data_IF_712530765322
#
_entry.id   IF_712530765322
#
_cell.length_a   1.000
_cell.length_b   1.000
_cell.length_c   1.000
_cell.angle_alpha   90.00
_cell.angle_beta   90.00
_cell.angle_gamma   90.00
#
_symmetry.space_group_name_H-M   'P 1'
#
loop_
_entity.id
_entity.type
_entity.pdbx_description
1 polymer ?
#
# COMPACT_ATOMS: atom_id res chain seq x y z
N UNK A 1 -52.44 -58.27 -47.93
CA UNK A 1 -52.48 -59.79 -47.57
C UNK A 1 -52.07 -59.65 -45.78
N UNK A 2 -52.78 -60.14 -45.13
CA UNK A 2 -53.11 -61.24 -44.37
C UNK A 2 -51.91 -61.14 -43.05
N UNK A 3 -52.14 -61.80 -42.06
CA UNK A 3 -53.35 -61.87 -41.43
C UNK A 3 -52.87 -61.70 -39.84
N UNK A 4 -53.82 -61.30 -38.70
CA UNK A 4 -54.20 -61.79 -37.91
C UNK A 4 -53.35 -63.13 -36.88
N UNK A 5 -53.30 -63.03 -35.98
CA UNK A 5 -53.63 -64.02 -34.91
C UNK A 5 -53.55 -63.00 -33.37
N UNK A 6 -54.71 -63.17 -32.42
CA UNK A 6 -55.15 -62.94 -31.33
C UNK A 6 -53.81 -64.33 -30.63
N UNK A 7 -54.13 -63.60 -29.19
CA UNK A 7 -54.11 -64.49 -28.43
C UNK A 7 -53.91 -64.05 -26.76
N UNK A 8 -55.29 -64.15 -26.15
CA UNK A 8 -55.84 -63.84 -24.91
C UNK A 8 -54.99 -64.73 -24.10
N UNK A 9 -54.24 -64.02 -22.56
CA UNK A 9 -53.98 -64.66 -21.87
C UNK A 9 -53.84 -64.09 -20.29
N UNK A 10 -55.23 -63.99 -19.98
CA UNK A 10 -55.87 -63.32 -18.28
C UNK A 10 -54.92 -64.29 -17.45
N UNK A 11 -53.94 -64.25 -16.47
CA UNK A 11 -53.45 -64.40 -14.97
C UNK A 11 -53.64 -62.88 -14.20
N UNK A 12 -54.42 -63.59 -12.99
CA UNK A 12 -55.00 -62.87 -11.89
C UNK A 12 -54.03 -62.46 -11.12
N UNK A 13 -54.60 -61.54 -10.43
CA UNK A 13 -54.20 -60.02 -8.94
C UNK A 13 -52.98 -61.11 -8.47
N UNK A 14 -52.30 -60.45 -7.48
CA UNK A 14 -51.77 -60.58 -5.90
C UNK A 14 -51.12 -59.38 -5.85
N UNK A 15 -51.91 -58.70 -5.32
CA UNK A 15 -51.26 -57.19 -4.38
C UNK A 15 -50.85 -57.68 -3.26
N UNK A 16 -49.21 -56.65 -3.29
CA UNK A 16 -48.35 -56.53 -2.52
C UNK A 16 -48.72 -54.82 -2.40
N UNK A 17 -49.40 -54.52 -1.47
CA UNK A 17 -49.26 -52.98 -0.60
C UNK A 17 -47.65 -52.90 -0.18
N UNK A 18 -46.45 -52.75 -0.61
CA UNK A 18 -45.50 -51.59 -0.49
C UNK A 18 -45.80 -50.13 -0.18
N UNK A 19 -45.46 -50.17 0.81
CA UNK A 19 -45.72 -48.57 1.63
C UNK A 19 -44.84 -48.38 1.41
N UNK A 20 -44.11 -47.49 0.31
CA UNK A 20 -42.69 -46.70 0.52
C UNK A 20 -42.68 -45.22 1.07
N UNK A 21 -41.49 -45.54 2.08
CA UNK A 21 -41.16 -44.27 2.86
C UNK A 21 -40.34 -43.77 2.64
N UNK A 22 -40.83 -42.87 1.92
CA UNK A 22 -40.32 -41.33 1.05
C UNK A 22 -39.35 -40.92 2.50
N UNK A 23 -38.00 -41.56 2.91
CA UNK A 23 -36.99 -40.58 3.54
C UNK A 23 -36.52 -39.45 2.82
N UNK A 24 -37.29 -38.38 2.97
CA UNK A 24 -37.04 -36.82 2.52
C UNK A 24 -35.51 -36.70 3.13
N UNK A 25 -34.56 -37.12 2.73
CA UNK A 25 -33.06 -36.96 3.08
C UNK A 25 -33.18 -35.22 2.96
N UNK A 26 -32.85 -34.32 3.41
CA UNK A 26 -32.78 -32.79 3.50
C UNK A 26 -31.11 -33.12 3.32
N UNK A 27 -30.83 -33.04 1.79
CA UNK A 27 -29.37 -32.54 1.51
C UNK A 27 -29.74 -30.92 1.47
N UNK A 28 -29.29 -30.24 2.74
CA UNK A 28 -29.06 -29.15 3.10
C UNK A 28 -27.59 -28.44 2.36
N UNK A 29 -27.40 -28.51 1.03
CA UNK A 29 -26.34 -27.71 0.43
C UNK A 29 -25.83 -26.66 1.24
N UNK A 30 -25.15 -26.53 2.45
CA UNK A 30 -24.42 -25.78 2.26
C UNK A 30 -23.49 -25.18 0.99
N UNK A 31 -24.42 -24.04 0.68
CA UNK A 31 -23.40 -22.96 -0.19
C UNK A 31 -21.84 -22.52 0.71
N UNK A 32 -21.38 -23.18 0.73
CA UNK A 32 -19.82 -22.89 0.92
C UNK A 32 -19.67 -21.39 0.14
N UNK A 33 -19.85 -19.84 0.43
CA UNK A 33 -19.51 -18.82 0.33
C UNK A 33 -18.10 -19.40 -0.28
N UNK A 34 -17.93 -19.50 -1.11
CA UNK A 34 -16.06 -19.44 -1.62
C UNK A 34 -15.93 -17.81 -1.83
N UNK A 35 -15.66 -17.47 -1.15
CA UNK A 35 -14.88 -15.79 -1.09
C UNK A 35 -13.54 -16.78 -1.67
N UNK A 36 -13.71 -16.40 -2.76
CA UNK A 36 -12.36 -16.09 -3.55
C UNK A 36 -11.17 -15.10 -2.70
N UNK A 37 -10.68 -15.38 -1.80
CA UNK A 37 -9.63 -14.35 -0.78
C UNK A 37 -8.85 -14.12 -2.27
N UNK A 38 -8.53 -12.99 -2.83
CA UNK A 38 -7.78 -12.57 -3.51
C UNK A 38 -6.70 -12.85 -2.79
N UNK A 39 -5.12 -13.57 -2.80
CA UNK A 39 -4.05 -13.35 -1.83
C UNK A 39 -3.06 -13.06 -2.87
N UNK A 40 -2.12 -12.17 -2.72
CA UNK A 40 -0.82 -11.91 -2.96
C UNK A 40 0.01 -13.09 -3.30
N UNK A 41 0.45 -13.57 -4.88
CA UNK A 41 1.29 -14.41 -4.87
C UNK A 41 2.53 -14.10 -4.45
N UNK A 42 3.40 -15.12 -4.39
CA UNK A 42 4.92 -14.68 -4.00
C UNK A 42 5.88 -13.77 -5.21
N UNK A 43 5.15 -14.40 -6.19
CA UNK A 43 6.10 -13.42 -7.13
C UNK A 43 5.40 -12.00 -7.37
N UNK A 44 4.00 -11.87 -6.62
CA UNK A 44 3.57 -9.91 -6.42
C UNK A 44 4.84 -9.51 -5.44
N UNK A 45 4.70 -10.14 -4.54
CA UNK A 45 5.73 -9.90 -3.15
C UNK A 45 7.00 -9.32 -3.49
N UNK A 46 7.99 -9.92 -4.59
CA UNK A 46 8.99 -9.75 -4.86
C UNK A 46 8.91 -8.07 -6.19
N UNK A 47 7.85 -8.44 -7.13
CA UNK A 47 7.48 -7.24 -7.73
C UNK A 47 7.12 -6.05 -6.61
N UNK A 48 6.20 -5.79 -5.51
CA UNK A 48 6.03 -5.20 -4.58
C UNK A 48 7.34 -4.37 -3.60
N UNK A 49 7.93 -5.21 -3.82
CA UNK A 49 9.34 -4.94 -3.24
C UNK A 49 10.41 -4.26 -4.15
N UNK A 50 10.27 -4.54 -5.69
CA UNK A 50 10.85 -3.29 -6.45
C UNK A 50 10.67 -2.03 -6.51
N UNK A 51 8.52 -2.19 -6.60
CA UNK A 51 7.86 -1.08 -6.99
C UNK A 51 7.72 -0.39 -5.43
N UNK A 52 8.46 -0.65 -4.54
CA UNK A 52 8.75 0.07 -3.37
C UNK A 52 10.04 0.47 -3.42
N UNK A 53 11.09 0.34 -3.74
CA UNK A 53 12.33 0.93 -4.11
C UNK A 53 11.84 2.20 -4.73
N UNK A 54 11.49 2.12 -6.07
CA UNK A 54 11.19 3.30 -7.17
C UNK A 54 10.21 4.13 -6.40
N UNK A 55 8.91 3.99 -5.33
CA UNK A 55 8.25 5.18 -4.95
C UNK A 55 9.07 5.91 -3.93
N UNK A 56 10.13 4.99 -3.40
CA UNK A 56 11.02 5.69 -2.15
C UNK A 56 11.53 6.98 -2.93
N UNK A 57 12.13 6.58 -4.25
CA UNK A 57 13.07 7.29 -5.30
C UNK A 57 12.26 8.19 -5.24
N UNK A 58 11.04 8.05 -6.14
CA UNK A 58 10.19 9.00 -6.63
C UNK A 58 9.88 9.98 -6.02
N UNK A 59 9.44 9.76 -4.40
CA UNK A 59 9.23 10.15 -3.46
C UNK A 59 10.84 11.57 -3.44
N UNK A 60 11.84 11.31 -3.07
CA UNK A 60 12.93 11.62 -2.63
C UNK A 60 12.71 13.21 -3.95
N UNK A 61 12.50 12.28 -5.43
CA UNK A 61 12.92 13.71 -5.97
C UNK A 61 11.88 14.70 -6.26
N UNK A 62 10.82 13.96 -5.83
CA UNK A 62 9.38 15.27 -5.58
C UNK A 62 9.98 16.64 -4.34
N UNK A 63 10.55 15.76 -3.33
CA UNK A 63 10.96 16.70 -2.24
C UNK A 63 12.09 17.50 -2.43
N UNK A 64 12.89 16.93 -3.47
CA UNK A 64 13.82 18.15 -3.73
C UNK A 64 13.36 19.00 -4.82
N UNK A 65 12.53 18.38 -5.40
CA UNK A 65 11.69 19.62 -6.12
C UNK A 65 10.97 20.90 -5.46
N UNK A 66 10.49 20.06 -4.68
CA UNK A 66 9.19 21.13 -3.62
C UNK A 66 10.43 22.05 -2.89
N UNK A 67 11.39 21.68 -2.27
CA UNK A 67 12.25 22.29 -1.25
C UNK A 67 13.12 23.20 -2.15
N UNK A 68 13.09 23.10 -3.69
CA UNK A 68 14.23 23.63 -4.35
C UNK A 68 13.74 25.19 -4.89
N UNK A 69 13.99 26.60 -4.18
CA UNK A 69 13.97 27.40 -4.22
C UNK A 69 14.24 28.14 -6.31
N UNK A 70 14.93 27.45 -6.36
CA UNK A 70 15.44 27.63 -7.57
C UNK A 70 14.37 26.97 -8.86
N UNK A 71 13.75 26.66 -8.36
CA UNK A 71 12.67 26.27 -9.23
C UNK A 71 11.33 26.40 -9.58
N UNK A 72 10.45 26.46 -10.36
CA UNK A 72 9.76 27.55 -10.74
C UNK A 72 8.45 27.23 -9.94
N UNK A 73 7.69 28.26 -9.30
CA UNK A 73 6.81 27.83 -8.17
C UNK A 73 5.32 26.97 -8.59
N UNK A 74 5.42 27.09 -10.11
CA UNK A 74 4.51 26.27 -10.85
C UNK A 74 4.64 24.75 -10.68
N UNK A 75 6.21 24.37 -10.89
CA UNK A 75 7.17 22.97 -11.03
C UNK A 75 7.03 22.51 -9.48
N UNK A 76 7.19 23.49 -8.59
CA UNK A 76 7.23 22.95 -7.37
C UNK A 76 6.02 22.10 -6.34
N UNK A 77 4.82 23.19 -7.10
CA UNK A 77 3.22 22.59 -6.92
C UNK A 77 3.25 21.66 -7.61
N UNK A 78 3.42 21.47 -8.49
CA UNK A 78 3.13 19.89 -9.71
C UNK A 78 3.81 18.73 -8.59
N UNK A 79 5.18 19.00 -8.40
CA UNK A 79 5.70 18.20 -7.78
C UNK A 79 5.01 17.99 -6.31
N UNK A 80 4.23 18.80 -5.73
CA UNK A 80 3.42 18.42 -4.43
C UNK A 80 2.31 17.64 -4.44
N UNK A 81 1.59 17.84 -5.32
CA UNK A 81 0.36 17.11 -5.97
C UNK A 81 0.90 15.69 -6.62
N UNK A 82 2.32 15.49 -7.03
CA UNK A 82 2.57 14.27 -7.55
C UNK A 82 2.62 13.47 -6.36
N UNK A 83 3.64 14.16 -5.48
CA UNK A 83 4.18 13.49 -3.98
C UNK A 83 2.52 12.59 -3.26
N UNK A 84 1.74 14.14 -3.22
CA UNK A 84 0.71 12.92 -2.22
C UNK A 84 0.32 12.09 -3.35
N UNK A 85 0.25 11.47 -4.30
CA UNK A 85 -0.19 10.42 -4.91
C UNK A 85 0.28 9.49 -4.82
N UNK A 86 1.64 9.12 -3.81
CA UNK A 86 2.60 8.32 -3.76
C UNK A 86 1.86 7.65 -2.18
N UNK A 87 1.07 8.70 -1.39
CA UNK A 87 0.56 8.51 0.10
C UNK A 87 -0.10 7.88 -0.03
N UNK A 88 -0.73 6.66 0.71
CA UNK A 88 -2.16 6.33 1.49
C UNK A 88 -2.35 7.32 2.70
N UNK A 89 -4.24 7.06 2.19
CA UNK A 89 -4.88 8.63 2.63
C UNK A 89 -4.74 8.70 3.66
N UNK A 90 -4.36 9.81 4.29
CA UNK A 90 -4.32 9.79 5.95
C UNK A 90 -2.68 9.84 6.47
N UNK A 91 -1.39 9.29 5.40
CA UNK A 91 -0.32 9.33 6.36
C UNK A 91 0.34 10.22 6.55
N UNK A 92 0.83 10.06 7.65
CA UNK A 92 2.14 11.25 8.25
C UNK A 92 2.76 11.06 8.44
N UNK A 93 4.47 12.09 8.27
CA UNK A 93 5.54 12.20 8.26
C UNK A 93 5.73 12.97 9.77
N UNK A 94 6.55 12.12 10.40
CA UNK A 94 7.49 12.59 11.68
C UNK A 94 8.83 13.04 11.37
N UNK A 95 8.98 14.42 12.01
CA UNK A 95 9.80 15.02 11.57
C UNK A 95 10.61 15.09 13.19
N UNK A 96 11.99 14.98 12.49
CA UNK A 96 12.94 15.06 13.42
C UNK A 96 14.13 16.10 13.77
N UNK A 97 14.41 16.69 14.55
CA UNK A 97 14.85 17.33 14.46
C UNK A 97 15.82 17.97 15.93
N UNK A 98 17.45 17.63 15.69
CA UNK A 98 18.71 18.01 16.51
C UNK A 98 18.32 19.77 16.88
N UNK A 99 18.23 19.71 18.52
CA UNK A 99 18.30 21.09 18.82
C UNK A 99 20.04 21.48 19.18
N UNK A 100 20.15 22.44 19.23
CA UNK A 100 21.88 22.82 19.88
C UNK A 100 22.56 22.39 21.15
N UNK A 101 20.89 22.28 22.17
CA UNK A 101 21.16 21.49 22.85
C UNK A 101 21.30 19.97 23.66
N UNK A 102 21.64 19.09 22.30
CA UNK A 102 21.93 17.89 22.11
C UNK A 102 20.48 17.21 22.03
N UNK A 103 19.33 17.51 22.10
CA UNK A 103 17.88 16.98 22.10
C UNK A 103 17.74 16.93 21.38
N UNK A 104 16.44 16.00 20.89
CA UNK A 104 16.08 15.46 19.76
C UNK A 104 14.68 15.85 19.83
N UNK A 105 13.68 17.19 18.98
CA UNK A 105 12.47 17.40 19.22
C UNK A 105 12.25 16.80 17.51
N UNK A 106 11.06 15.86 18.40
CA UNK A 106 9.76 14.90 17.02
C UNK A 106 8.27 15.78 16.39
N UNK A 107 7.86 15.86 15.78
CA UNK A 107 6.52 16.46 15.85
C UNK A 107 6.01 15.63 14.56
N UNK A 108 4.65 15.34 14.98
CA UNK A 108 4.27 14.44 13.49
C UNK A 108 3.40 15.72 12.72
N UNK A 109 3.26 15.08 11.43
CA UNK A 109 2.50 16.11 10.41
C UNK A 109 1.62 15.40 8.92
N UNK A 110 0.34 15.81 8.92
CA UNK A 110 -0.49 15.30 7.82
C UNK A 110 0.76 15.50 6.41
N UNK A 111 0.82 14.58 5.95
CA UNK A 111 2.22 14.63 4.29
C UNK A 111 1.95 15.74 3.61
N UNK A 112 0.47 16.49 3.68
CA UNK A 112 -0.27 17.53 3.08
C UNK A 112 0.74 18.72 3.19
N UNK A 113 0.85 18.76 5.01
CA UNK A 113 1.43 19.98 5.33
C UNK A 113 2.87 19.95 5.91
N UNK A 114 3.50 18.66 6.00
CA UNK A 114 4.91 18.29 5.66
C UNK A 114 5.49 19.09 4.53
N UNK A 115 4.81 18.64 3.02
CA UNK A 115 5.14 19.12 1.55
C UNK A 115 4.90 20.52 1.65
N UNK A 116 4.17 21.22 1.86
CA UNK A 116 3.62 22.35 2.23
C UNK A 116 4.49 23.02 2.53
N UNK A 117 5.44 22.68 3.99
CA UNK A 117 5.67 23.59 4.28
C UNK A 117 7.46 23.20 4.19
N UNK A 118 7.96 22.12 3.16
CA UNK A 118 9.01 22.28 2.55
C UNK A 118 9.37 23.58 1.52
N UNK A 119 8.44 23.85 1.12
CA UNK A 119 8.28 25.10 0.11
C UNK A 119 8.65 26.34 1.20
N UNK A 120 8.21 26.79 2.33
CA UNK A 120 8.55 27.94 2.73
C UNK A 120 9.46 28.06 3.96
N UNK A 121 10.24 26.41 3.55
CA UNK A 121 12.03 26.87 4.76
C UNK A 121 12.53 27.74 4.91
N UNK A 122 13.45 28.36 5.64
CA UNK A 122 14.17 29.61 5.84
C UNK A 122 15.08 29.55 5.23
N UNK A 123 15.58 28.18 4.51
CA UNK A 123 16.88 28.06 3.73
C UNK A 123 16.48 28.62 2.43
N UNK A 124 17.71 29.06 1.74
CA UNK A 124 18.00 29.70 0.38
C UNK A 124 18.02 27.96 -1.06
N UNK A 125 18.30 27.37 -0.14
CA UNK A 125 18.54 26.04 -0.75
C UNK A 125 18.24 25.01 0.06
N UNK A 126 18.32 24.24 -0.40
CA UNK A 126 18.10 22.87 0.56
C UNK A 126 18.34 21.59 -0.61
N UNK A 127 19.56 20.78 0.16
CA UNK A 127 19.80 19.10 -0.07
C UNK A 127 18.82 18.33 0.79
N UNK A 128 18.25 17.12 0.29
CA UNK A 128 17.56 16.16 0.66
C UNK A 128 18.34 14.64 -0.34
N UNK A 129 19.19 13.95 0.55
CA UNK A 129 19.25 12.51 -0.39
C UNK A 129 18.93 11.88 0.39
N UNK A 130 18.43 10.60 0.16
CA UNK A 130 18.28 9.12 0.54
C UNK A 130 19.43 8.51 0.42
N UNK A 131 20.13 8.17 1.50
CA UNK A 131 21.43 6.63 0.89
C UNK A 131 20.15 5.48 1.17
N UNK A 132 20.72 4.67 0.17
CA UNK A 132 20.11 3.11 0.96
C UNK A 132 18.62 2.75 0.73
N UNK A 133 17.94 2.51 -0.21
CA UNK A 133 16.50 1.92 0.69
C UNK A 133 17.15 0.30 1.37
N UNK A 134 17.75 0.40 2.09
CA UNK A 134 18.15 -0.54 2.64
C UNK A 134 17.86 -1.97 2.82
N UNK A 135 16.40 -1.60 3.22
CA UNK A 135 15.72 -2.94 3.35
C UNK A 135 14.32 -2.67 3.41
N UNK A 136 13.52 -3.81 2.79
CA UNK A 136 11.97 -3.72 2.28
C UNK A 136 11.88 -5.14 3.34
N UNK A 137 11.00 -5.14 4.42
CA UNK A 137 10.74 -6.30 5.28
C UNK A 137 9.34 -7.29 4.70
N UNK A 138 9.30 -8.56 4.78
CA UNK A 138 8.10 -9.12 4.04
C UNK A 138 6.86 -8.54 4.88
N UNK A 139 5.73 -8.83 3.50
CA UNK A 139 4.50 -8.36 3.68
C UNK A 139 3.68 -8.86 4.44
N UNK A 140 3.33 -8.55 5.39
CA UNK A 140 1.83 -9.29 6.03
C UNK A 140 0.38 -8.60 6.14
N UNK A 141 -0.45 -9.76 5.68
CA UNK A 141 -1.83 -9.44 5.70
C UNK A 141 -1.69 -9.14 7.04
N UNK A 142 -2.80 -7.98 6.71
CA UNK A 142 -3.58 -7.42 8.20
C UNK A 142 -5.04 -7.58 8.34
N UNK A 143 -5.68 -7.35 9.65
CA UNK A 143 -7.15 -7.81 9.61
C UNK A 143 -8.04 -7.12 8.69
N UNK A 144 -7.61 -6.37 8.08
CA UNK A 144 -8.36 -5.55 7.05
C UNK A 144 -8.53 -5.26 5.62
N UNK A 145 -7.53 -6.94 5.16
CA UNK A 145 -7.29 -7.16 3.82
C UNK A 145 -6.11 -7.06 3.26
N UNK A 146 -5.60 -5.91 3.82
CA UNK A 146 -4.28 -5.04 3.06
C UNK A 146 -2.86 -5.85 3.32
N UNK A 147 -1.86 -5.95 2.61
CA UNK A 147 -0.45 -6.02 3.29
C UNK A 147 0.31 -5.10 3.46
N UNK A 148 0.73 -5.44 4.06
CA UNK A 148 1.77 -3.83 5.05
C UNK A 148 3.23 -4.69 5.23
N UNK A 149 4.17 -3.45 4.95
CA UNK A 149 5.56 -4.23 4.61
C UNK A 149 6.63 -2.42 5.08
N UNK A 150 7.44 -2.54 5.56
CA UNK A 150 8.52 -1.41 6.34
C UNK A 150 9.55 -1.19 5.48
N UNK A 151 9.89 -0.24 4.76
CA UNK A 151 11.04 0.20 4.15
C UNK A 151 11.75 1.22 5.27
N UNK A 152 12.90 0.84 5.40
CA UNK A 152 14.40 1.42 5.93
C UNK A 152 15.26 2.28 5.08
N UNK A 153 14.64 4.08 4.95
CA UNK A 153 15.56 4.62 4.46
C UNK A 153 16.85 5.64 5.46
N UNK A 154 18.01 6.02 4.96
CA UNK A 154 18.65 7.21 5.57
C UNK A 154 18.32 8.14 4.40
N UNK A 155 18.09 9.26 5.18
CA UNK A 155 18.24 10.70 4.68
C UNK A 155 19.05 12.12 5.30
N UNK A 156 19.38 12.44 4.34
CA UNK A 156 20.65 13.29 4.69
C UNK A 156 19.58 14.78 4.62
N UNK A 157 19.62 15.61 5.44
CA UNK A 157 19.19 17.09 5.11
C UNK A 157 19.94 18.02 5.24
N UNK A 158 20.37 19.30 4.45
CA UNK A 158 21.03 20.05 4.01
C UNK A 158 20.80 21.65 4.03
N UNK A 159 20.63 22.19 5.06
CA UNK A 159 20.10 23.81 4.92
C UNK A 159 21.08 24.51 4.59
N UNK A 160 20.79 26.00 3.69
CA UNK A 160 21.70 26.89 3.33
C UNK A 160 21.43 28.23 3.30
N UNK A 161 21.68 28.77 4.20
CA UNK A 161 22.05 30.47 3.40
C UNK A 161 22.79 31.00 2.97
N UNK A 162 22.31 31.22 1.72
CA UNK A 162 23.47 31.50 0.36
C UNK A 162 24.57 30.41 0.46
N UNK A 163 25.41 30.45 0.21
CA UNK A 163 26.28 29.36 0.14
C UNK A 163 26.69 28.82 1.19
N UNK A 164 26.38 29.69 2.49
CA UNK A 164 26.85 28.59 3.91
C UNK A 164 25.87 27.77 4.52
N UNK A 165 26.43 26.66 4.85
CA UNK A 165 26.05 25.17 5.82
C UNK A 165 24.99 25.77 6.84
N UNK A 166 24.11 25.86 7.16
CA UNK A 166 23.75 26.41 8.16
C UNK A 166 22.89 25.24 9.67
N UNK A 167 22.63 24.20 8.83
CA UNK A 167 21.93 22.82 9.38
C UNK A 167 21.99 21.98 8.45
N UNK A 168 22.87 20.60 9.00
CA UNK A 168 22.31 19.13 8.30
C UNK A 168 22.37 18.50 9.50
N UNK A 169 21.35 17.51 9.15
CA UNK A 169 21.01 16.15 9.77
C UNK A 169 21.16 14.91 9.35
N UNK A 170 21.52 13.52 9.55
CA UNK A 170 21.21 12.34 9.24
C UNK A 170 20.14 11.62 10.28
N UNK A 171 19.04 11.83 9.39
CA UNK A 171 18.02 10.84 10.10
C UNK A 171 17.63 9.67 9.60
N UNK A 172 17.63 8.03 10.40
CA UNK A 172 16.86 6.82 10.29
C UNK A 172 15.70 7.21 9.62
N UNK A 173 14.72 6.93 8.57
CA UNK A 173 12.98 6.63 9.32
C UNK A 173 12.77 5.26 8.61
N UNK A 174 11.44 5.25 8.90
CA UNK A 174 10.69 3.95 8.92
C UNK A 174 9.85 4.59 7.67
N UNK A 175 9.18 3.94 6.66
CA UNK A 175 8.32 4.10 5.36
C UNK A 175 7.53 3.07 5.91
N UNK A 176 6.12 3.10 6.02
CA UNK A 176 5.53 2.09 6.17
C UNK A 176 4.43 1.99 4.21
N UNK A 177 4.87 0.67 4.29
CA UNK A 177 4.11 0.25 3.13
C UNK A 177 3.13 -0.20 3.17
N UNK A 178 1.77 -0.02 1.78
CA UNK A 178 0.82 -0.35 2.05
C UNK A 178 0.14 -1.11 0.78
N UNK A 179 -0.11 -2.19 0.82
CA UNK A 179 -0.51 -2.94 -0.53
C UNK A 179 -2.17 -2.71 -0.22
N UNK A 180 -2.70 -2.08 -1.16
CA UNK A 180 -4.31 -2.41 -1.12
C UNK A 180 -5.10 -2.65 -2.50
N UNK A 181 -6.26 -3.53 -2.45
CA UNK A 181 -7.08 -3.71 -3.12
C UNK A 181 -7.66 -2.70 -3.91
N UNK A 182 -7.25 -1.80 -4.82
CA UNK A 182 -8.29 -0.87 -5.44
C UNK A 182 -8.95 -1.40 -6.19
N UNK A 183 -10.03 -0.33 -6.88
CA UNK A 183 -10.88 -0.82 -7.77
C UNK A 183 -10.68 0.27 -8.82
N UNK A 184 -10.47 -0.41 -9.79
CA UNK A 184 -9.80 0.70 -11.59
C UNK A 184 -11.56 1.14 -12.19
N UNK A 185 -11.64 2.13 -11.67
CA UNK A 185 -13.07 2.87 -12.09
C UNK A 185 -13.23 2.73 -13.34
N UNK A 186 -12.31 2.65 -14.56
CA UNK A 186 -12.34 2.73 -16.18
C UNK A 186 -12.53 1.34 -16.27
N UNK A 187 -11.45 -0.06 -15.64
CA UNK A 187 -12.10 -1.37 -15.78
C UNK A 187 -12.84 -1.55 -15.56
N UNK A 188 -13.44 -1.04 -13.95
CA UNK A 188 -14.21 -2.05 -12.96
C UNK A 188 -13.35 -3.26 -12.36
N UNK A 189 -11.79 -3.42 -12.81
CA UNK A 189 -11.31 -4.70 -12.48
C UNK A 189 -10.52 -3.84 -11.06
N UNK A 190 -10.75 -5.25 -9.75
CA UNK A 190 -10.02 -4.84 -8.43
C UNK A 190 -7.88 -5.24 -9.25
N UNK A 191 -7.24 -4.31 -8.59
CA UNK A 191 -6.02 -4.40 -8.65
C UNK A 191 -5.26 -3.96 -7.35
N UNK A 192 -4.16 -5.06 -7.35
CA UNK A 192 -3.05 -4.39 -5.90
C UNK A 192 -2.67 -3.53 -6.44
N UNK A 193 -2.73 -2.18 -5.36
CA UNK A 193 -2.15 -1.01 -5.68
C UNK A 193 -0.80 -0.80 -4.63
N UNK A 194 0.12 -0.39 -4.72
CA UNK A 194 1.09 -0.19 -3.82
C UNK A 194 1.25 1.43 -3.72
N UNK A 195 1.33 1.63 -1.92
CA UNK A 195 1.55 2.87 -1.20
C UNK A 195 2.53 3.40 -0.26
N UNK A 196 2.62 4.64 0.03
CA UNK A 196 3.46 4.88 0.97
C UNK A 196 2.77 5.41 2.19
N UNK A 197 2.85 4.73 3.45
CA UNK A 197 1.84 5.06 4.73
C UNK A 197 2.74 6.20 5.08
N UNK A 198 2.78 6.26 6.71
CA UNK A 198 3.25 6.94 7.56
C UNK A 198 4.78 6.52 7.72
N UNK A 199 5.38 7.66 7.64
CA UNK A 199 6.70 7.67 7.69
C UNK A 199 7.33 8.22 9.45
N UNK A 200 8.33 7.60 9.95
CA UNK A 200 8.91 7.43 11.25
C UNK A 200 10.30 7.97 11.39
N UNK A 201 10.69 8.72 12.18
CA UNK A 201 12.27 8.69 12.40
C UNK A 201 12.64 8.16 13.73
N UNK A 202 13.26 7.06 13.45
CA UNK A 202 13.85 6.20 14.86
C UNK A 202 15.02 6.90 14.88
N UNK A 203 15.72 7.45 14.21
CA UNK A 203 17.33 7.90 15.02
C UNK A 203 17.37 9.00 14.09
N UNK A 204 17.67 10.28 14.80
CA UNK A 204 18.13 11.52 14.42
C UNK A 204 19.58 11.70 14.38
N UNK A 205 20.70 11.97 14.26
CA UNK A 205 21.99 12.61 14.66
C UNK A 205 22.64 14.10 13.83
N UNK A 206 22.81 14.97 14.82
CA UNK A 206 23.38 16.29 14.04
C UNK A 206 24.38 16.03 12.93
N UNK A 207 24.78 16.30 12.44
CA UNK A 207 26.11 16.21 11.13
C UNK A 207 26.73 17.36 11.26
N UNK A 208 26.65 18.94 11.97
CA UNK A 208 27.57 19.86 12.16
C UNK A 208 27.89 19.39 13.86
N UNK A 209 28.86 19.91 14.16
CA UNK A 209 29.76 19.87 15.52
C UNK A 209 29.92 21.46 15.25
#
# INVERSE_FOLDING_TARGET
>A
MLKKVLLSGLILLLGVSLTAQETKTAVTSKQAKITDEINLSAADIEVFKEQTKQKVEEFQQYIVTIGSKDEPAEKRNMAEREALKLFYKGAEMEISTALPDGKIQKVNRPMEKYLARLKSLPYTRVIIKFYDIAYVSEFTKGPDGKYYSTATIIQEFTGFSNDDIIYTDVTKKEVEIIVDLVEDTFFKEKRWKIFLGDIKATETKSAVS
#
